data_IF_446427348530
#
_entry.id   IF_446427348530
#
_cell.length_a   1.000
_cell.length_b   1.000
_cell.length_c   1.000
_cell.angle_alpha   90.00
_cell.angle_beta   90.00
_cell.angle_gamma   90.00
#
_symmetry.space_group_name_H-M   'P 1'
#
loop_
_entity.id
_entity.type
_entity.pdbx_description
1 polymer ?
#
# COMPACT_ATOMS: atom_id res chain seq x y z
N UNK A 1 -18.88 -20.13 3.49
CA UNK A 1 -19.29 -19.94 5.27
C UNK A 1 -19.59 -18.59 5.84
N UNK A 2 -20.10 -18.71 7.01
CA UNK A 2 -20.96 -17.99 7.72
C UNK A 2 -20.82 -17.37 8.81
N UNK A 3 -20.92 -15.75 8.32
CA UNK A 3 -20.25 -14.51 9.16
C UNK A 3 -21.25 -14.04 9.47
N UNK A 4 -21.29 -13.22 10.95
CA UNK A 4 -22.54 -12.55 11.36
C UNK A 4 -22.40 -11.28 11.18
N UNK A 5 -23.41 -10.32 10.70
CA UNK A 5 -23.20 -8.73 10.80
C UNK A 5 -23.47 -7.87 11.84
N UNK A 6 -22.53 -6.64 11.69
CA UNK A 6 -22.45 -6.54 13.04
C UNK A 6 -22.90 -4.44 13.01
N UNK A 7 -23.71 -4.14 13.54
CA UNK A 7 -23.25 -2.25 13.03
C UNK A 7 -22.42 -1.66 13.62
N UNK A 8 -22.20 -0.30 13.36
CA UNK A 8 -21.55 0.34 13.99
C UNK A 8 -21.17 0.70 15.44
N UNK A 9 -22.48 0.28 16.19
CA UNK A 9 -22.55 0.24 17.59
C UNK A 9 -22.80 -1.27 18.52
N UNK A 10 -21.84 -2.22 17.55
CA UNK A 10 -21.95 -2.95 18.55
C UNK A 10 -22.84 -4.62 18.24
N UNK A 11 -24.11 -3.84 17.49
CA UNK A 11 -24.79 -5.21 17.74
C UNK A 11 -25.21 -6.00 16.16
N UNK A 12 -25.38 -6.94 16.44
CA UNK A 12 -26.07 -8.38 16.19
C UNK A 12 -26.89 -7.89 15.05
N UNK A 13 -27.21 -7.63 13.76
CA UNK A 13 -27.96 -7.50 13.10
C UNK A 13 -28.75 -8.77 12.04
N UNK A 14 -27.86 -9.30 11.70
CA UNK A 14 -28.11 -10.68 10.56
C UNK A 14 -26.70 -11.42 10.79
N UNK A 15 -26.91 -12.38 9.88
CA UNK A 15 -25.97 -12.92 8.96
C UNK A 15 -25.14 -12.98 7.69
N UNK A 16 -24.28 -13.24 7.27
CA UNK A 16 -24.21 -13.40 5.79
C UNK A 16 -23.13 -14.42 4.97
N UNK A 17 -23.73 -14.69 4.47
CA UNK A 17 -23.23 -15.91 3.71
C UNK A 17 -21.97 -15.67 2.67
N UNK A 18 -20.28 -15.77 3.06
CA UNK A 18 -19.62 -15.50 2.16
C UNK A 18 -18.88 -16.83 0.96
N UNK A 19 -18.52 -16.32 0.05
CA UNK A 19 -18.44 -17.27 -1.12
C UNK A 19 -16.56 -18.27 -0.49
N UNK A 20 -17.04 -19.20 -0.59
CA UNK A 20 -15.66 -20.22 -0.33
C UNK A 20 -14.43 -19.94 -0.82
N UNK A 21 -15.24 -19.81 -2.67
CA UNK A 21 -13.84 -19.29 -3.50
C UNK A 21 -12.95 -18.30 -3.50
N UNK A 22 -13.66 -17.38 -2.23
CA UNK A 22 -13.18 -15.84 -2.35
C UNK A 22 -12.51 -16.03 -0.61
N UNK A 23 -13.00 -16.33 -0.33
CA UNK A 23 -12.91 -15.96 1.54
C UNK A 23 -12.22 -16.84 2.00
N UNK A 24 -12.36 -18.50 1.61
CA UNK A 24 -11.80 -19.90 2.01
C UNK A 24 -10.74 -20.34 1.22
N UNK A 25 -9.66 -20.03 0.53
CA UNK A 25 -8.48 -20.28 0.00
C UNK A 25 -7.18 -20.25 0.88
N UNK A 26 -6.65 -20.91 0.29
CA UNK A 26 -5.36 -21.70 1.55
C UNK A 26 -4.58 -20.37 1.43
N UNK A 27 -3.66 -19.79 2.79
CA UNK A 27 -2.99 -18.68 3.07
C UNK A 27 -1.81 -19.00 1.97
N UNK A 28 -1.00 -18.06 1.37
CA UNK A 28 0.20 -18.53 0.31
C UNK A 28 1.05 -17.25 0.86
N UNK A 29 2.21 -17.31 1.69
CA UNK A 29 2.93 -15.99 2.00
C UNK A 29 3.40 -15.47 0.95
N UNK A 30 3.89 -16.49 -0.20
CA UNK A 30 4.59 -16.15 -1.11
C UNK A 30 3.89 -15.51 -2.26
N UNK A 31 3.29 -15.89 -2.51
CA UNK A 31 1.66 -14.78 -3.38
C UNK A 31 1.80 -13.62 -3.00
N UNK A 32 1.46 -13.64 -1.40
CA UNK A 32 1.12 -12.07 -1.32
C UNK A 32 2.33 -11.20 -1.37
N UNK A 33 3.25 -11.88 -0.65
CA UNK A 33 4.97 -11.35 -1.00
C UNK A 33 5.20 -10.32 -2.09
N UNK A 34 4.94 -11.46 -3.30
CA UNK A 34 5.39 -10.66 -4.79
C UNK A 34 4.28 -9.29 -5.01
N UNK A 35 2.63 -9.59 -4.32
CA UNK A 35 1.75 -8.64 -4.68
C UNK A 35 2.17 -7.53 -4.30
N UNK A 36 2.26 -7.26 -2.96
CA UNK A 36 2.95 -6.47 -2.17
C UNK A 36 4.23 -5.70 -2.49
N UNK A 37 5.42 -6.44 -2.63
CA UNK A 37 6.22 -5.66 -3.57
C UNK A 37 5.90 -5.49 -4.92
N UNK A 38 5.06 -5.51 -5.51
CA UNK A 38 4.87 -4.97 -6.65
C UNK A 38 3.55 -3.57 -6.31
N UNK A 39 3.16 -3.35 -5.20
CA UNK A 39 2.41 -2.28 -5.31
C UNK A 39 3.36 -1.43 -4.68
N UNK A 40 4.17 -1.88 -3.71
CA UNK A 40 5.43 -1.28 -3.31
C UNK A 40 6.10 -0.15 -4.31
N UNK A 41 6.71 -1.33 -5.39
CA UNK A 41 7.25 -0.65 -6.49
C UNK A 41 6.73 0.23 -7.31
N UNK A 42 5.61 0.13 -7.83
CA UNK A 42 4.73 0.99 -8.50
C UNK A 42 4.84 2.28 -7.61
N UNK A 43 4.48 2.25 -6.21
CA UNK A 43 4.60 3.54 -5.40
C UNK A 43 6.25 4.31 -5.24
N UNK A 44 6.81 3.75 -6.00
CA UNK A 44 8.18 4.22 -5.78
C UNK A 44 8.53 5.37 -6.90
N UNK A 45 8.55 7.19 -6.79
CA UNK A 45 9.02 7.28 -7.67
C UNK A 45 10.00 7.41 -8.59
N UNK A 46 11.09 7.07 -7.83
CA UNK A 46 12.28 6.54 -8.59
C UNK A 46 13.32 7.70 -9.19
N UNK A 47 13.14 8.91 -8.53
CA UNK A 47 13.24 10.01 -8.98
C UNK A 47 15.09 10.37 -8.17
N UNK A 48 15.54 9.33 -7.68
CA UNK A 48 17.25 9.87 -6.72
C UNK A 48 17.86 9.69 -7.63
N UNK A 49 18.52 10.45 -7.77
CA UNK A 49 20.22 10.33 -8.86
C UNK A 49 21.62 10.93 -8.01
N UNK A 50 22.27 10.19 -8.47
CA UNK A 50 23.95 11.19 -8.29
C UNK A 50 24.28 11.60 -9.77
N UNK A 51 25.36 12.56 -9.37
CA UNK A 51 25.98 13.38 -10.77
C UNK A 51 27.18 12.68 -11.40
N UNK A 52 27.13 12.02 -12.87
CA UNK A 52 27.90 11.46 -13.15
C UNK A 52 28.78 12.29 -13.42
N UNK A 53 29.98 11.75 -13.78
CA UNK A 53 31.24 12.88 -14.40
C UNK A 53 31.12 13.79 -15.49
N UNK A 54 29.95 14.05 -16.42
CA UNK A 54 29.78 14.64 -17.43
C UNK A 54 29.27 15.70 -16.75
N UNK A 55 28.41 15.40 -15.68
CA UNK A 55 26.82 16.20 -15.44
C UNK A 55 28.04 17.46 -13.95
N UNK A 56 28.89 16.92 -13.28
CA UNK A 56 29.39 17.41 -12.27
C UNK A 56 30.11 18.84 -13.15
N UNK A 57 29.49 20.20 -12.26
CA UNK A 57 29.95 21.01 -12.65
C UNK A 57 31.58 21.80 -12.75
N UNK A 58 32.44 21.27 -12.61
CA UNK A 58 33.87 21.13 -12.54
C UNK A 58 34.43 21.82 -14.04
N UNK A 59 35.60 22.38 -13.75
CA UNK A 59 37.02 22.23 -15.34
C UNK A 59 36.91 21.01 -15.87
N UNK A 60 36.81 20.73 -17.18
CA UNK A 60 37.21 20.12 -17.61
C UNK A 60 38.37 19.70 -17.95
N UNK A 61 39.56 21.07 -18.23
CA UNK A 61 40.81 20.97 -18.90
C UNK A 61 41.96 20.45 -17.12
N UNK A 62 43.17 20.09 -18.07
CA UNK A 62 44.15 19.27 -17.74
C UNK A 62 44.54 19.99 -16.02
N UNK A 63 44.86 19.66 -14.68
CA UNK A 63 45.17 19.82 -13.80
C UNK A 63 46.69 20.58 -13.98
N UNK A 64 47.64 19.47 -14.64
CA UNK A 64 49.25 19.63 -14.50
C UNK A 64 49.25 18.84 -15.67
N UNK A 65 50.52 19.19 -16.50
CA UNK A 65 51.53 18.57 -17.23
C UNK A 65 51.43 17.20 -17.23
N UNK A 66 52.13 16.32 -18.37
CA UNK A 66 51.67 14.74 -18.49
C UNK A 66 52.76 14.27 -18.10
N UNK A 67 53.71 15.12 -17.66
CA UNK A 67 55.24 14.74 -17.16
C UNK A 67 55.66 16.02 -16.61
N UNK A 68 56.84 15.04 -15.87
CA UNK A 68 57.67 16.05 -15.45
C UNK A 68 56.91 17.07 -13.72
N UNK A 69 55.87 16.64 -13.21
CA UNK A 69 55.27 17.45 -12.07
C UNK A 69 55.28 16.02 -11.10
N UNK A 70 56.12 14.97 -11.11
CA UNK A 70 56.67 14.20 -10.07
C UNK A 70 55.34 13.85 -9.45
N UNK A 71 53.79 13.79 -9.67
CA UNK A 71 51.97 13.60 -9.40
C UNK A 71 51.25 12.67 -10.35
N UNK A 72 50.74 11.71 -9.76
CA UNK A 72 50.32 11.15 -10.42
C UNK A 72 49.11 11.57 -12.18
N UNK A 73 49.20 10.57 -12.96
CA UNK A 73 48.68 11.77 -14.13
C UNK A 73 47.13 12.00 -14.18
N UNK A 74 46.96 13.10 -14.34
CA UNK A 74 45.64 12.94 -14.59
C UNK A 74 44.58 14.27 -15.21
N UNK A 75 43.70 13.54 -15.65
CA UNK A 75 42.59 14.10 -17.16
C UNK A 75 42.05 15.25 -16.70
N UNK A 76 41.07 15.15 -16.08
CA UNK A 76 39.93 16.31 -15.95
C UNK A 76 39.84 16.34 -14.09
N UNK A 77 39.58 17.38 -13.99
CA UNK A 77 39.12 17.45 -12.12
C UNK A 77 37.78 17.08 -12.12
N UNK A 78 37.33 16.32 -13.04
CA UNK A 78 35.54 15.90 -13.25
C UNK A 78 35.57 14.59 -12.64
N UNK A 79 36.92 13.68 -12.51
CA UNK A 79 37.60 12.73 -12.65
C UNK A 79 36.73 12.05 -11.03
N UNK A 80 36.63 10.93 -10.48
CA UNK A 80 36.02 10.03 -9.37
C UNK A 80 36.94 10.11 -8.44
N UNK A 81 37.95 10.19 -8.64
CA UNK A 81 39.32 10.29 -7.80
C UNK A 81 39.75 11.25 -7.26
N UNK A 82 38.54 12.39 -7.75
CA UNK A 82 38.93 13.90 -6.82
C UNK A 82 37.80 14.10 -6.09
N UNK A 83 37.90 14.88 -4.71
CA UNK A 83 36.81 15.24 -3.83
C UNK A 83 35.66 15.92 -4.83
N UNK A 84 34.62 16.27 -4.63
CA UNK A 84 33.68 16.49 -5.60
C UNK A 84 33.44 16.31 -6.92
N UNK A 85 34.46 15.19 -7.50
CA UNK A 85 34.46 14.46 -8.71
C UNK A 85 32.93 13.55 -8.89
N UNK A 86 32.73 13.42 -9.79
CA UNK A 86 31.29 12.69 -10.43
C UNK A 86 31.69 11.16 -9.33
N UNK A 87 30.16 10.61 -9.67
CA UNK A 87 29.79 9.16 -9.00
C UNK A 87 29.63 8.02 -10.48
N UNK A 88 30.52 6.98 -9.81
CA UNK A 88 30.30 6.10 -11.13
C UNK A 88 29.63 5.22 -11.19
N UNK A 89 29.32 4.31 -9.91
CA UNK A 89 28.22 3.72 -10.12
C UNK A 89 26.94 4.05 -9.11
N UNK A 90 26.48 5.20 -9.16
CA UNK A 90 25.86 5.79 -8.30
C UNK A 90 23.99 5.39 -8.59
N UNK A 91 23.64 5.76 -7.64
CA UNK A 91 21.74 5.49 -7.96
C UNK A 91 21.80 6.54 -9.76
N UNK A 92 20.49 6.04 -10.18
CA UNK A 92 19.96 6.82 -11.87
C UNK A 92 18.78 6.95 -11.65
N UNK A 93 18.22 7.93 -12.19
CA UNK A 93 16.29 8.33 -12.65
C UNK A 93 16.11 6.80 -12.82
N UNK A 94 15.03 5.73 -12.45
CA UNK A 94 14.40 4.81 -13.13
C UNK A 94 13.15 4.51 -12.58
N UNK A 95 12.61 4.01 -13.59
CA UNK A 95 10.98 3.58 -13.10
C UNK A 95 11.55 2.16 -12.51
N UNK A 96 10.53 1.99 -11.15
CA UNK A 96 10.90 0.96 -10.22
C UNK A 96 9.76 -0.20 -10.59
N UNK A 97 8.80 0.16 -11.40
CA UNK A 97 7.81 -0.91 -11.71
C UNK A 97 8.39 -2.34 -11.98
N UNK A 98 7.09 -3.25 -11.84
CA UNK A 98 7.48 -4.24 -12.77
C UNK A 98 5.78 -4.97 -13.13
N UNK A 99 5.85 -5.61 -13.85
CA UNK A 99 4.38 -6.16 -14.26
C UNK A 99 3.94 -7.31 -13.36
N UNK A 100 2.99 -7.79 -12.94
CA UNK A 100 2.10 -8.68 -12.54
C UNK A 100 0.80 -9.02 -13.06
N UNK A 101 1.18 -10.19 -13.86
CA UNK A 101 -0.88 -10.52 -14.09
C UNK A 101 -1.45 -10.40 -13.52
N UNK A 102 -2.93 -10.32 -14.72
CA UNK A 102 -4.08 -10.00 -13.95
C UNK A 102 -4.66 -10.83 -12.62
N UNK A 103 -4.71 -12.38 -13.28
CA UNK A 103 -4.98 -13.16 -12.45
C UNK A 103 -4.58 -13.33 -11.53
N UNK A 104 -2.85 -13.53 -11.35
CA UNK A 104 -2.07 -13.31 -10.12
C UNK A 104 -2.21 -12.32 -8.98
N UNK A 105 -2.74 -11.06 -9.39
CA UNK A 105 -2.98 -9.98 -8.77
C UNK A 105 -4.54 -9.88 -8.34
N UNK A 106 -5.65 -10.93 -8.34
CA UNK A 106 -6.38 -11.03 -8.13
C UNK A 106 -6.66 -12.55 -7.27
N UNK A 107 -5.63 -13.61 -7.26
CA UNK A 107 -5.54 -14.54 -6.27
C UNK A 107 -4.30 -13.81 -5.06
N UNK A 108 -3.70 -13.18 -5.39
CA UNK A 108 -3.33 -12.23 -4.26
C UNK A 108 -4.10 -11.95 -3.25
N UNK A 109 -5.68 -11.34 -3.68
CA UNK A 109 -6.17 -10.02 -3.06
C UNK A 109 -7.06 -11.12 -2.87
N UNK A 110 -7.60 -12.69 -3.12
CA UNK A 110 -8.13 -14.02 -2.67
C UNK A 110 -7.56 -14.06 -1.34
N UNK A 111 -6.56 -14.31 -1.85
CA UNK A 111 -5.89 -15.53 -0.39
C UNK A 111 -5.44 -13.92 0.73
N UNK A 112 -5.52 -12.75 0.62
CA UNK A 112 -4.95 -11.69 1.83
C UNK A 112 -6.77 -11.54 2.05
N UNK A 113 -8.09 -12.12 1.48
CA UNK A 113 -8.92 -12.01 2.15
C UNK A 113 -9.27 -12.95 2.98
N UNK A 114 -8.97 -14.49 2.40
CA UNK A 114 -8.88 -15.14 3.35
C UNK A 114 -7.91 -15.53 4.17
N UNK A 115 -7.21 -14.82 4.44
CA UNK A 115 -6.12 -14.60 5.65
C UNK A 115 -6.43 -13.89 6.87
N UNK A 116 -7.76 -12.86 6.79
CA UNK A 116 -7.98 -11.94 7.37
C UNK A 116 -9.02 -12.99 7.78
N UNK A 117 -10.12 -13.79 7.13
CA UNK A 117 -11.00 -14.60 7.78
C UNK A 117 -10.77 -15.66 8.72
N UNK A 118 -9.69 -16.67 8.12
CA UNK A 118 -8.71 -17.49 9.04
C UNK A 118 -8.17 -17.17 10.16
N UNK A 119 -7.47 -15.87 10.19
CA UNK A 119 -7.18 -15.09 11.70
C UNK A 119 -8.80 -14.16 12.61
N UNK A 120 -9.57 -14.61 12.30
CA UNK A 120 -10.56 -13.97 12.82
C UNK A 120 -10.47 -12.65 13.05
N UNK A 121 -9.98 -12.03 11.90
CA UNK A 121 -9.96 -10.26 12.15
C UNK A 121 -10.66 -9.86 10.89
N UNK A 122 -11.39 -10.64 9.71
CA UNK A 122 -12.48 -10.64 9.32
C UNK A 122 -14.02 -9.90 10.18
N UNK A 123 -14.28 -8.48 9.84
CA UNK A 123 -15.89 -7.62 10.60
C UNK A 123 -16.36 -7.33 9.20
N UNK A 124 -17.66 -8.00 9.13
CA UNK A 124 -18.62 -7.43 8.31
C UNK A 124 -20.01 -6.55 8.78
N UNK A 125 -19.72 -5.21 9.01
CA UNK A 125 -20.85 -4.38 8.91
C UNK A 125 -22.12 -4.33 7.86
N UNK A 126 -23.17 -3.57 8.76
CA UNK A 126 -24.16 -3.41 7.58
C UNK A 126 -24.26 -2.25 6.70
N UNK A 127 -23.65 -1.12 7.92
CA UNK A 127 -23.37 0.10 6.71
C UNK A 127 -22.49 0.96 7.43
N UNK A 128 -21.34 1.40 6.76
CA UNK A 128 -20.42 2.80 7.42
C UNK A 128 -20.98 4.09 7.19
N UNK A 129 -22.07 4.41 7.72
CA UNK A 129 -22.25 6.17 7.53
C UNK A 129 -22.98 6.82 8.77
N UNK A 130 -22.31 7.89 8.96
CA UNK A 130 -22.62 8.71 9.94
C UNK A 130 -23.54 9.73 9.84
N UNK A 131 -24.26 10.45 10.89
CA UNK A 131 -24.71 11.55 10.50
C UNK A 131 -24.38 12.82 10.41
N UNK A 132 -23.34 12.49 10.83
CA UNK A 132 -21.93 13.77 11.42
C UNK A 132 -20.99 13.72 10.95
N UNK A 133 -20.18 14.43 10.72
CA UNK A 133 -18.32 14.18 10.35
C UNK A 133 -17.45 14.73 11.14
N UNK A 134 -18.24 13.85 12.81
CA UNK A 134 -17.66 14.19 13.77
C UNK A 134 -16.29 13.11 13.86
N UNK A 135 -15.15 13.20 14.08
CA UNK A 135 -14.06 12.07 14.38
C UNK A 135 -14.17 11.81 16.12
N UNK A 136 -15.07 12.36 16.71
CA UNK A 136 -15.40 12.15 18.63
C UNK A 136 -16.10 10.87 18.29
N UNK A 137 -17.46 11.42 17.89
CA UNK A 137 -18.18 10.40 17.96
C UNK A 137 -17.93 8.96 16.80
N UNK A 138 -17.28 8.68 16.02
CA UNK A 138 -16.86 7.85 15.45
C UNK A 138 -15.37 7.37 16.48
N UNK A 139 -14.64 7.47 16.80
CA UNK A 139 -13.58 7.19 17.57
C UNK A 139 -14.24 6.68 19.22
N UNK A 140 -15.44 7.49 19.81
CA UNK A 140 -16.38 6.74 20.45
C UNK A 140 -17.01 5.50 19.92
N UNK A 141 -17.29 5.15 19.04
CA UNK A 141 -17.69 3.57 18.42
C UNK A 141 -16.70 2.54 18.54
N UNK A 142 -15.93 3.37 17.77
CA UNK A 142 -14.60 2.53 17.33
C UNK A 142 -13.81 1.78 18.39
N UNK A 143 -13.58 2.39 19.81
CA UNK A 143 -12.89 1.75 21.15
C UNK A 143 -13.66 1.08 21.61
N UNK A 144 -15.25 1.56 21.17
CA UNK A 144 -16.44 0.21 21.77
C UNK A 144 -16.00 -1.22 21.00
N UNK A 145 -15.89 -0.91 20.10
CA UNK A 145 -15.45 -2.39 19.44
C UNK A 145 -14.28 -2.55 19.03
N UNK A 146 -13.22 -2.01 19.87
CA UNK A 146 -12.01 -1.88 19.60
C UNK A 146 -11.32 -2.38 18.71
N UNK A 147 -11.56 -1.28 17.38
CA UNK A 147 -10.81 -1.40 16.19
C UNK A 147 -10.38 -0.31 16.31
N UNK A 148 -8.83 0.01 17.00
CA UNK A 148 -8.27 0.94 17.04
C UNK A 148 -7.09 0.56 15.59
N UNK A 149 -7.16 -0.23 14.93
CA UNK A 149 -5.99 -0.04 13.54
C UNK A 149 -7.04 -1.47 12.43
N UNK A 150 -7.60 -0.68 11.66
CA UNK A 150 -8.86 -1.31 11.08
C UNK A 150 -8.58 -0.35 9.76
N UNK A 151 -9.54 -1.41 8.70
CA UNK A 151 -9.53 -0.80 6.78
C UNK A 151 -11.17 -1.00 7.14
N UNK A 152 -11.50 -0.31 6.74
CA UNK A 152 -13.07 -0.33 6.11
C UNK A 152 -13.29 -0.39 4.69
N UNK A 153 -13.60 -1.31 4.05
CA UNK A 153 -14.12 -1.48 2.72
C UNK A 153 -15.40 -1.06 2.44
N UNK A 154 -15.80 -0.40 2.08
CA UNK A 154 -17.29 0.27 1.83
C UNK A 154 -17.72 -0.11 0.08
N UNK A 155 -18.70 -0.08 -0.39
CA UNK A 155 -19.14 -0.45 -1.72
C UNK A 155 -18.93 0.62 -2.70
N UNK A 156 -19.81 0.99 -4.05
CA UNK A 156 -18.68 1.43 -4.73
C UNK A 156 -18.76 3.22 -4.22
N UNK A 157 -19.37 3.87 -3.46
CA UNK A 157 -19.57 4.88 -3.23
C UNK A 157 -18.99 4.92 -1.74
N UNK A 158 -18.29 5.68 -1.16
CA UNK A 158 -17.97 5.98 0.25
C UNK A 158 -18.91 7.27 1.28
N UNK A 159 -19.87 6.83 2.34
CA UNK A 159 -20.25 8.06 2.57
C UNK A 159 -19.29 9.15 2.92
N UNK A 160 -19.76 10.23 2.66
CA UNK A 160 -18.55 11.47 3.14
C UNK A 160 -18.29 12.11 4.17
N UNK A 161 -19.78 11.54 5.23
CA UNK A 161 -19.21 12.01 6.45
C UNK A 161 -18.37 11.17 7.35
N UNK A 162 -18.69 9.69 7.06
CA UNK A 162 -17.51 9.10 7.03
C UNK A 162 -15.87 9.07 7.44
N UNK A 163 -15.82 9.27 5.51
CA UNK A 163 -14.38 9.54 5.44
C UNK A 163 -13.88 10.89 6.07
N UNK A 164 -14.71 12.15 6.00
CA UNK A 164 -14.55 13.08 6.81
C UNK A 164 -14.00 12.31 8.18
N UNK A 165 -14.48 12.06 8.98
CA UNK A 165 -14.51 11.76 10.36
C UNK A 165 -13.19 10.86 10.64
N UNK A 166 -13.12 9.73 9.72
CA UNK A 166 -12.30 8.62 9.89
C UNK A 166 -10.43 9.08 9.36
N UNK A 167 -10.33 10.23 8.53
CA UNK A 167 -9.01 10.56 7.84
C UNK A 167 -8.19 10.85 8.63
N UNK A 168 -8.76 11.48 9.49
CA UNK A 168 -7.62 11.97 10.84
C UNK A 168 -6.87 11.24 12.36
N UNK A 169 -7.83 9.86 12.30
CA UNK A 169 -7.75 8.34 13.26
C UNK A 169 -6.78 8.64 12.76
N UNK A 170 -5.83 7.83 13.91
CA UNK A 170 -4.26 7.53 13.30
C UNK A 170 -5.36 5.90 13.45
N UNK A 171 -4.39 4.93 12.84
CA UNK A 171 -4.93 4.00 11.96
C UNK A 171 -5.91 3.15 11.63
N UNK A 172 -6.82 4.09 11.24
CA UNK A 172 -8.32 3.86 10.62
C UNK A 172 -7.93 4.64 9.31
N UNK A 173 -8.38 3.39 8.25
CA UNK A 173 -8.26 3.73 6.95
C UNK A 173 -10.02 3.80 6.32
N UNK A 174 -10.11 3.80 5.10
CA UNK A 174 -10.96 3.88 4.28
C UNK A 174 -11.52 4.14 3.28
N UNK A 175 -11.86 2.78 2.44
CA UNK A 175 -11.38 2.78 0.96
C UNK A 175 -12.95 2.19 0.38
N UNK A 176 -12.96 2.24 -1.11
CA UNK A 176 -14.02 1.94 -1.78
C UNK A 176 -13.97 0.66 -2.72
N UNK A 177 -14.86 -0.13 -2.64
CA UNK A 177 -14.46 -1.90 -3.32
C UNK A 177 -13.60 -1.61 -4.42
N UNK A 178 -13.53 -0.47 -5.35
CA UNK A 178 -12.58 -0.45 -6.28
C UNK A 178 -10.77 -0.35 -5.75
N UNK A 179 -11.02 0.57 -4.81
CA UNK A 179 -9.53 0.67 -4.12
C UNK A 179 -8.92 -0.58 -3.16
N UNK A 180 -9.98 -1.61 -2.79
CA UNK A 180 -9.24 -2.72 -2.05
C UNK A 180 -8.07 -3.49 -2.68
N UNK A 181 -7.06 -3.47 -2.17
CA UNK A 181 -5.14 -3.90 -2.35
C UNK A 181 -5.03 -4.44 -0.93
N UNK A 182 -3.85 -5.28 -1.66
CA UNK A 182 -3.35 -6.50 -0.68
C UNK A 182 -2.87 -5.45 0.34
N UNK A 183 -1.95 -4.65 -0.14
CA UNK A 183 -1.18 -4.14 1.09
C UNK A 183 -1.41 -3.23 2.04
N UNK A 184 -2.75 -2.37 1.80
CA UNK A 184 -3.55 -2.46 2.71
C UNK A 184 -4.38 -3.11 3.51
N UNK A 185 -5.15 -3.82 3.40
CA UNK A 185 -5.43 -5.35 3.92
C UNK A 185 -4.43 -5.85 4.51
N UNK A 186 -3.16 -6.03 4.33
CA UNK A 186 -2.18 -6.88 5.49
C UNK A 186 -1.29 -5.64 6.46
N UNK A 187 -1.83 -4.32 5.99
CA UNK A 187 -0.98 -3.03 7.09
C UNK A 187 -2.12 -3.44 8.10
N UNK A 188 -3.37 -3.25 7.97
CA UNK A 188 -3.94 -3.27 9.26
C UNK A 188 -4.21 -4.60 10.06
N UNK A 189 -4.39 -4.61 11.21
CA UNK A 189 -5.05 -6.09 12.17
C UNK A 189 -6.25 -6.35 11.72
N UNK A 190 -7.57 -5.26 11.53
CA UNK A 190 -8.38 -5.72 11.05
C UNK A 190 -9.16 -5.32 9.98
N UNK A 191 -9.93 -6.12 9.24
CA UNK A 191 -10.16 -5.62 8.05
C UNK A 191 -12.03 -5.51 8.21
N UNK A 192 -12.76 -4.55 8.22
CA UNK A 192 -14.55 -4.16 8.22
C UNK A 192 -15.06 -4.03 6.36
N UNK A 193 -16.10 -4.97 6.77
CA UNK A 193 -16.48 -5.06 5.19
C UNK A 193 -17.89 -4.73 5.52
N UNK A 194 -18.33 -3.38 4.47
CA UNK A 194 -19.83 -3.32 4.42
C UNK A 194 -20.65 -4.64 3.94
N UNK A 195 -21.70 -4.81 3.78
CA UNK A 195 -22.53 -5.48 3.02
C UNK A 195 -22.59 -5.61 1.49
N UNK A 196 -22.90 -4.16 1.26
CA UNK A 196 -22.68 -4.06 -0.16
C UNK A 196 -20.81 -4.15 -0.70
N UNK A 197 -19.85 -4.08 0.36
CA UNK A 197 -18.93 -4.37 -0.08
C UNK A 197 -18.53 -5.48 -0.31
N UNK A 198 -19.08 -6.53 0.13
CA UNK A 198 -18.81 -8.03 0.18
C UNK A 198 -19.56 -8.77 -1.16
N UNK A 199 -20.90 -7.99 -1.37
CA UNK A 199 -21.14 -8.15 -2.70
C UNK A 199 -20.78 -7.62 -4.12
N UNK A 200 -19.98 -6.54 -4.06
CA UNK A 200 -19.08 -6.08 -5.27
C UNK A 200 -17.60 -6.91 -4.94
N UNK A 201 -17.23 -7.00 -3.94
CA UNK A 201 -15.96 -7.81 -4.11
C UNK A 201 -16.30 -8.93 -4.90
N UNK A 202 -17.09 -10.15 -4.23
CA UNK A 202 -17.72 -10.94 -5.16
C UNK A 202 -17.92 -11.09 -6.23
N UNK A 203 -18.50 -9.93 -7.26
CA UNK A 203 -18.53 -9.40 -8.14
C UNK A 203 -17.23 -9.33 -9.25
N UNK A 204 -16.77 -8.60 -8.39
CA UNK A 204 -15.13 -8.30 -9.20
C UNK A 204 -13.69 -9.57 -9.04
N UNK A 205 -14.22 -10.78 -8.38
CA UNK A 205 -13.51 -11.83 -8.09
C UNK A 205 -13.98 -12.65 -8.83
N UNK A 206 -15.12 -13.05 -9.45
CA UNK A 206 -15.58 -13.98 -10.05
C UNK A 206 -15.04 -14.33 -11.12
#
# INVERSE_FOLDING_TARGET
>A
MKQDILSLDNKNVGSIELNESIFGLEVRADVLQRVVRWQLARMQAGTHKTKGRSEVALTPSKPFKQKGSGNARQGSRKGTQFRKGGIVFGPVVRDQSHELTKKFRQLGLKIALSSKVKEGNLVVIDEAKLSSPKTKDLQAKLNVCGWNNCLFIDGNEVDINFALASRNIAGVDVLPTIGANVYDILKKDKLVLTKDAVSCLEERLK
#
